data_IF_318797466929
#
_entry.id   IF_318797466929
#
_cell.length_a   1.000
_cell.length_b   1.000
_cell.length_c   1.000
_cell.angle_alpha   90.00
_cell.angle_beta   90.00
_cell.angle_gamma   90.00
#
_symmetry.space_group_name_H-M   'P 1'
#
loop_
_entity.id
_entity.type
_entity.pdbx_description
1 polymer ?
#
# COMPACT_ATOMS: atom_id res chain seq x y z
N UNK A 1 2.88 -4.87 11.60
CA UNK A 1 4.38 -3.94 11.47
C UNK A 1 4.86 -4.46 9.69
N UNK A 2 4.77 -5.97 10.37
CA UNK A 2 5.48 -6.28 8.67
C UNK A 2 4.93 -5.75 7.54
N UNK A 3 3.31 -5.82 7.85
CA UNK A 3 2.85 -5.40 6.60
C UNK A 3 2.24 -3.86 6.00
N UNK A 4 2.51 -2.97 7.76
CA UNK A 4 2.51 -1.30 7.44
C UNK A 4 4.05 -1.17 6.98
N UNK A 5 5.18 -1.65 7.23
CA UNK A 5 6.60 -1.33 6.79
C UNK A 5 6.79 -1.70 5.23
N UNK A 6 5.87 -2.58 4.72
CA UNK A 6 6.18 -3.66 3.06
C UNK A 6 5.64 -2.04 2.45
N UNK A 7 4.34 -1.51 3.02
CA UNK A 7 3.53 -0.87 2.58
C UNK A 7 3.90 0.70 2.23
N UNK A 8 5.23 0.87 2.63
CA UNK A 8 6.32 2.16 2.86
C UNK A 8 6.85 2.21 1.58
N UNK A 9 7.52 0.58 1.34
CA UNK A 9 9.02 0.62 0.84
C UNK A 9 8.14 0.09 -0.99
N UNK A 10 7.29 -0.19 -1.15
CA UNK A 10 6.87 -0.69 -2.26
C UNK A 10 6.02 0.17 -3.28
N UNK A 11 7.22 0.60 -4.21
CA UNK A 11 7.07 1.35 -5.66
C UNK A 11 5.48 1.01 -6.49
N UNK A 12 4.75 1.67 -6.71
CA UNK A 12 3.57 0.87 -7.42
C UNK A 12 3.86 0.30 -8.48
N UNK A 13 4.13 -0.93 -8.76
CA UNK A 13 4.66 -1.62 -10.07
C UNK A 13 3.69 -2.55 -10.46
N UNK A 14 2.75 -2.70 -11.65
CA UNK A 14 1.77 -3.98 -11.55
C UNK A 14 2.76 -4.46 -11.91
N UNK A 15 1.95 -6.26 -10.99
CA UNK A 15 2.13 -7.71 -11.17
C UNK A 15 3.19 -7.41 -10.29
N UNK A 16 3.31 -6.66 -9.26
CA UNK A 16 4.45 -7.12 -8.15
C UNK A 16 3.69 -8.18 -7.35
N UNK A 17 2.41 -7.94 -6.94
CA UNK A 17 1.96 -9.09 -6.10
C UNK A 17 2.05 -10.21 -6.43
N UNK A 18 1.98 -10.89 -7.79
CA UNK A 18 2.50 -12.08 -8.65
C UNK A 18 3.66 -12.49 -8.14
N UNK A 19 4.75 -11.49 -8.22
CA UNK A 19 6.32 -12.20 -7.92
C UNK A 19 6.42 -12.03 -6.22
N UNK A 20 5.86 -11.39 -5.32
CA UNK A 20 5.96 -11.52 -4.03
C UNK A 20 5.23 -12.91 -3.32
N UNK A 21 4.14 -13.51 -4.32
CA UNK A 21 3.23 -14.36 -4.14
C UNK A 21 4.22 -15.39 -4.66
N UNK A 22 5.33 -15.61 -5.24
CA UNK A 22 5.70 -16.63 -5.49
C UNK A 22 6.91 -16.89 -4.44
N UNK A 23 7.77 -15.71 -4.15
CA UNK A 23 8.44 -15.91 -3.18
C UNK A 23 7.83 -16.10 -2.11
N UNK A 24 6.90 -15.92 -1.66
CA UNK A 24 6.22 -16.38 -0.31
C UNK A 24 6.40 -18.02 -0.59
N UNK A 25 5.31 -18.26 -1.45
CA UNK A 25 5.50 -19.65 -1.66
C UNK A 25 6.13 -21.01 -1.31
N UNK A 26 7.60 -20.07 -1.82
CA UNK A 26 8.57 -20.39 -2.12
C UNK A 26 9.67 -20.70 -0.52
N UNK A 27 9.22 -19.62 0.12
CA UNK A 27 9.54 -20.04 1.37
C UNK A 27 9.00 -20.34 2.62
N UNK A 28 7.94 -20.87 1.95
CA UNK A 28 7.02 -21.86 3.20
C UNK A 28 7.07 -23.38 2.60
N UNK A 29 7.81 -23.27 1.16
CA UNK A 29 7.65 -24.74 0.98
C UNK A 29 6.52 -25.78 0.08
N UNK A 30 5.84 -24.40 -0.24
CA UNK A 30 4.65 -24.77 -0.84
C UNK A 30 5.05 -24.60 -2.49
N UNK A 31 4.19 -25.58 -3.43
CA UNK A 31 4.50 -25.20 -4.67
C UNK A 31 3.91 -24.07 -5.42
N UNK A 32 4.70 -23.58 -6.35
CA UNK A 32 4.40 -22.38 -7.21
C UNK A 32 3.52 -22.62 -8.20
N UNK A 33 2.93 -23.69 -8.92
CA UNK A 33 2.23 -24.41 -9.87
C UNK A 33 0.84 -23.85 -8.81
N UNK A 34 0.43 -23.72 -7.71
CA UNK A 34 -0.75 -23.12 -6.99
C UNK A 34 -0.92 -21.49 -7.56
N UNK A 35 -0.09 -20.72 -8.09
CA UNK A 35 -0.49 -19.43 -8.75
C UNK A 35 -1.06 -19.54 -9.35
N UNK A 36 -1.65 -20.37 -10.28
CA UNK A 36 -2.38 -20.47 -11.63
C UNK A 36 -3.77 -20.44 -11.67
N UNK A 37 -4.13 -20.25 -10.02
CA UNK A 37 -5.60 -20.28 -9.60
C UNK A 37 -5.85 -18.36 -9.76
N UNK A 38 -4.76 -18.15 -9.17
CA UNK A 38 -4.53 -16.73 -8.87
C UNK A 38 -4.14 -15.72 -9.75
N UNK A 39 -3.53 -15.96 -11.24
CA UNK A 39 -2.68 -15.67 -12.31
C UNK A 39 -4.40 -14.80 -12.74
N UNK A 40 -5.62 -15.29 -13.22
CA UNK A 40 -6.80 -15.37 -13.77
C UNK A 40 -7.52 -13.80 -12.66
N UNK A 41 -7.35 -13.63 -11.66
CA UNK A 41 -7.91 -12.71 -11.04
C UNK A 41 -6.72 -12.07 -10.54
N UNK A 42 -5.55 -11.82 -10.62
CA UNK A 42 -4.18 -10.76 -10.49
C UNK A 42 -4.59 -9.55 -10.59
N UNK A 43 -5.09 -9.00 -11.91
CA UNK A 43 -5.02 -7.92 -12.69
C UNK A 43 -6.18 -7.26 -11.60
N UNK A 44 -7.20 -7.39 -11.06
CA UNK A 44 -7.99 -6.80 -10.66
C UNK A 44 -7.89 -6.87 -9.34
N UNK A 45 -6.89 -7.58 -8.50
CA UNK A 45 -6.51 -7.80 -7.52
C UNK A 45 -5.43 -6.49 -7.33
N UNK A 46 -4.48 -6.28 -8.28
CA UNK A 46 -3.15 -5.63 -8.68
C UNK A 46 -3.71 -4.33 -8.44
N UNK A 47 -4.55 -3.88 -9.37
CA UNK A 47 -5.66 -2.70 -9.17
C UNK A 47 -6.30 -2.05 -8.02
N UNK A 48 -6.97 -3.10 -7.71
CA UNK A 48 -7.65 -2.97 -6.01
C UNK A 48 -6.71 -2.45 -5.09
N UNK A 49 -5.54 -3.12 -5.15
CA UNK A 49 -4.66 -2.81 -4.06
C UNK A 49 -4.03 -1.69 -4.13
N UNK A 50 -3.30 -0.89 -5.44
CA UNK A 50 -3.00 -0.25 -5.89
C UNK A 50 -3.93 1.16 -5.22
N UNK A 51 -5.72 1.38 -5.62
CA UNK A 51 -6.19 2.41 -5.45
C UNK A 51 -6.22 2.30 -3.95
N UNK A 52 -6.03 1.15 -3.06
CA UNK A 52 -6.53 1.35 -1.57
C UNK A 52 -5.31 2.20 -0.63
N UNK A 53 -4.49 1.48 -1.31
CA UNK A 53 -2.91 2.23 -1.38
C UNK A 53 -2.95 3.71 -0.81
N UNK A 54 -3.33 4.47 -2.79
CA UNK A 54 -3.43 5.95 -3.26
C UNK A 54 -3.86 6.87 -1.77
N UNK A 55 -5.54 5.92 -2.22
CA UNK A 55 -6.50 6.39 -1.18
C UNK A 55 -5.65 7.08 0.33
N UNK A 56 -5.18 5.86 1.23
CA UNK A 56 -4.73 5.88 1.94
C UNK A 56 -4.21 7.15 2.29
N UNK A 57 -2.78 7.07 1.23
CA UNK A 57 -1.69 8.06 0.79
C UNK A 57 -2.37 9.73 0.71
N UNK A 58 -3.32 9.50 0.55
CA UNK A 58 -4.16 11.18 0.07
C UNK A 58 -4.96 11.27 1.67
N UNK A 59 -5.22 10.55 2.16
CA UNK A 59 -6.56 10.82 2.82
C UNK A 59 -5.16 11.14 4.50
N UNK A 60 -4.19 10.93 4.26
CA UNK A 60 -3.08 10.86 5.48
C UNK A 60 -2.58 12.25 4.82
N UNK A 61 -2.34 12.95 3.68
CA UNK A 61 -1.93 14.11 3.44
C UNK A 61 -2.99 14.77 3.86
N UNK A 62 -4.36 15.18 3.67
CA UNK A 62 -5.65 15.67 4.20
C UNK A 62 -5.26 16.05 5.47
N UNK A 63 -5.20 14.63 6.34
CA UNK A 63 -5.75 15.56 7.87
C UNK A 63 -4.22 15.89 8.24
N UNK A 64 -2.84 15.64 7.38
CA UNK A 64 -1.51 15.99 8.12
C UNK A 64 -2.07 17.91 7.46
N UNK A 65 -2.14 18.15 6.20
CA UNK A 65 -2.49 19.35 6.24
C UNK A 65 -3.30 20.26 6.75
N UNK A 66 -4.28 19.95 7.31
CA UNK A 66 -5.50 20.43 8.14
C UNK A 66 -4.72 20.42 9.30
N UNK A 67 -3.69 19.70 10.05
CA UNK A 67 -3.17 19.53 11.11
C UNK A 67 -2.41 20.80 11.37
N UNK A 68 -1.69 20.47 10.17
CA UNK A 68 -0.55 21.97 10.01
C UNK A 68 -1.34 23.82 10.17
N UNK A 69 -2.52 23.44 9.43
CA UNK A 69 -3.15 24.56 9.43
C UNK A 69 -3.29 25.28 11.05
N UNK A 70 -4.09 24.21 11.64
CA UNK A 70 -5.00 24.55 12.96
C UNK A 70 -3.35 25.38 14.07
N UNK A 71 -2.78 24.39 13.33
CA UNK A 71 -1.27 25.13 14.16
C UNK A 71 -0.55 26.35 13.95
N UNK A 72 -1.02 26.67 12.17
CA UNK A 72 -0.36 27.84 11.89
C UNK A 72 -1.42 29.58 12.25
N UNK A 73 -2.65 28.54 12.76
CA UNK A 73 -3.83 29.58 12.88
C UNK A 73 -3.60 30.28 14.36
N UNK A 74 -2.90 28.97 15.10
CA UNK A 74 -2.71 29.20 16.39
C UNK A 74 -1.44 30.01 16.84
N UNK A 75 -0.35 29.14 16.07
CA UNK A 75 0.62 30.38 16.33
C UNK A 75 0.23 31.97 16.21
N UNK A 76 0.12 31.87 15.23
CA UNK A 76 -0.50 33.55 14.79
C UNK A 76 -1.70 34.33 15.75
N UNK A 77 -2.48 33.58 16.11
CA UNK A 77 -2.87 34.30 17.40
C UNK A 77 -2.51 33.89 18.40
N UNK A 78 -1.58 34.13 18.85
CA UNK A 78 -0.83 34.21 20.26
C UNK A 78 0.52 34.86 20.13
N UNK A 79 0.87 35.82 18.76
CA UNK A 79 1.87 36.75 18.43
C UNK A 79 1.07 38.15 18.45
#
# INVERSE_FOLDING_TARGET
MTATLASIGTAAVPGAGLIMLTLVLQSVGLPVEGIAIVLGVDRLLDMSRTVTNITGDVCVAVVVAKGEQDQTEKATSAA
#
